data_IF_734804296044
#
_entry.id   IF_734804296044
#
_cell.length_a   1.000
_cell.length_b   1.000
_cell.length_c   1.000
_cell.angle_alpha   90.00
_cell.angle_beta   90.00
_cell.angle_gamma   90.00
#
_symmetry.space_group_name_H-M   'P 1'
#
loop_
_entity.id
_entity.type
_entity.pdbx_description
1 polymer ?
#
# COMPACT_ATOMS: atom_id res chain seq x y z
N UNK A 1 -14.00 -7.00 3.16
CA UNK A 1 -14.23 -5.82 1.65
C UNK A 1 -15.72 -5.29 2.18
N UNK A 2 -16.35 -4.49 1.86
CA UNK A 2 -17.60 -3.49 2.04
C UNK A 2 -18.67 -4.07 1.33
N UNK A 3 -19.51 -4.93 1.47
CA UNK A 3 -20.47 -5.57 1.13
C UNK A 3 -21.96 -4.80 1.85
N UNK A 4 -21.98 -3.82 0.92
CA UNK A 4 -22.86 -2.75 1.89
C UNK A 4 -24.72 -3.31 1.51
N UNK A 5 -25.55 -2.73 2.30
CA UNK A 5 -27.00 -3.19 1.40
C UNK A 5 -27.53 -2.68 0.60
N UNK A 6 -26.64 -1.80 -0.39
CA UNK A 6 -27.18 -2.12 -2.07
C UNK A 6 -25.56 -2.52 -2.63
N UNK A 7 -25.02 -3.41 -2.61
CA UNK A 7 -24.34 -4.10 -3.15
C UNK A 7 -25.07 -5.75 -3.84
N UNK A 8 -25.24 -5.23 -5.24
CA UNK A 8 -25.55 -6.37 -5.85
C UNK A 8 -24.59 -7.31 -6.18
N UNK A 9 -23.30 -7.58 -6.16
CA UNK A 9 -22.43 -8.72 -6.31
C UNK A 9 -21.29 -8.91 -4.72
N UNK A 10 -20.99 -10.28 -4.33
CA UNK A 10 -20.30 -9.57 -3.29
C UNK A 10 -18.82 -9.55 -3.59
N UNK A 11 -18.34 -8.68 -2.93
CA UNK A 11 -17.06 -8.10 -3.31
C UNK A 11 -15.94 -8.63 -2.22
N UNK A 12 -14.97 -9.70 -2.53
CA UNK A 12 -14.43 -10.49 -2.22
C UNK A 12 -12.61 -10.20 -1.86
N UNK A 13 -12.67 -9.19 -2.67
CA UNK A 13 -10.96 -8.08 -2.85
C UNK A 13 -10.18 -9.19 -3.73
N UNK A 14 -8.90 -9.08 -2.83
CA UNK A 14 -7.76 -9.88 -3.67
C UNK A 14 -8.17 -11.59 -3.04
N UNK A 15 -9.50 -11.77 -2.02
CA UNK A 15 -9.70 -13.18 -2.00
C UNK A 15 -10.72 -13.53 -3.62
N UNK A 16 -11.17 -14.63 -3.13
CA UNK A 16 -12.47 -15.44 -4.28
C UNK A 16 -13.27 -15.53 -3.46
N UNK A 17 -14.45 -16.21 -4.10
CA UNK A 17 -15.85 -16.74 -3.92
C UNK A 17 -15.23 -18.24 -2.85
N UNK A 18 -14.55 -19.25 -3.18
CA UNK A 18 -13.64 -20.16 -2.20
C UNK A 18 -12.94 -19.79 -1.63
N UNK A 19 -12.32 -18.66 -1.51
CA UNK A 19 -11.07 -18.51 -0.37
C UNK A 19 -11.40 -16.55 0.18
N UNK A 20 -12.47 -16.65 1.09
CA UNK A 20 -12.76 -14.89 1.04
C UNK A 20 -12.13 -14.47 1.52
N UNK A 21 -10.68 -15.14 2.70
CA UNK A 21 -10.04 -13.95 3.33
C UNK A 21 -9.14 -13.35 2.62
N UNK A 22 -8.50 -12.21 3.06
CA UNK A 22 -7.15 -11.64 2.37
C UNK A 22 -6.20 -12.55 1.98
N UNK A 23 -5.68 -12.77 1.12
CA UNK A 23 -4.24 -13.63 0.71
C UNK A 23 -3.19 -13.38 2.17
N UNK A 24 -2.13 -14.44 2.64
CA UNK A 24 -1.03 -13.91 3.51
C UNK A 24 -0.38 -12.88 3.24
N UNK A 25 0.01 -11.81 3.93
CA UNK A 25 1.24 -10.65 3.26
C UNK A 25 2.18 -11.51 3.00
N UNK A 26 2.38 -10.92 1.96
CA UNK A 26 3.83 -10.94 1.35
C UNK A 26 5.38 -10.95 2.35
N UNK A 27 5.99 -12.35 2.56
CA UNK A 27 7.11 -12.41 3.58
C UNK A 27 8.10 -10.95 3.32
N UNK A 28 8.16 -10.39 2.37
CA UNK A 28 8.98 -9.26 2.48
C UNK A 28 8.16 -7.78 3.37
N UNK A 29 6.63 -8.09 2.96
CA UNK A 29 5.81 -7.03 3.51
C UNK A 29 5.21 -7.49 4.39
N UNK A 30 5.29 -8.19 5.87
CA UNK A 30 4.41 -8.95 6.98
C UNK A 30 3.61 -7.94 7.45
N UNK A 31 3.85 -6.72 7.58
CA UNK A 31 3.88 -5.27 8.33
C UNK A 31 4.55 -4.32 8.21
N UNK A 32 4.47 -3.17 9.23
CA UNK A 32 5.03 -2.14 8.60
C UNK A 32 6.47 -1.71 8.80
N UNK A 33 7.16 -3.34 9.41
CA UNK A 33 8.74 -2.93 9.56
C UNK A 33 9.14 -3.44 8.06
N UNK A 34 8.23 -4.11 6.94
CA UNK A 34 8.49 -4.31 5.61
C UNK A 34 9.13 -2.83 4.65
N UNK A 35 8.14 -1.59 5.28
CA UNK A 35 8.83 -0.67 4.92
C UNK A 35 10.54 -0.55 4.09
N UNK A 36 11.49 -0.67 5.01
CA UNK A 36 12.35 -1.08 4.75
C UNK A 36 13.02 -1.46 3.50
N UNK A 37 12.12 -3.04 3.35
CA UNK A 37 12.30 -3.57 2.00
C UNK A 37 12.00 -2.88 0.35
N UNK A 38 10.63 -1.65 0.74
CA UNK A 38 10.34 -0.93 -0.54
C UNK A 38 11.33 0.03 -0.60
N UNK A 39 12.28 0.65 0.69
CA UNK A 39 13.06 1.27 -0.03
C UNK A 39 14.38 0.82 -0.38
N UNK A 40 15.11 -0.43 -0.32
CA UNK A 40 16.02 -1.41 -0.72
C UNK A 40 15.71 -1.73 -1.77
N UNK A 41 14.04 -2.31 -2.58
CA UNK A 41 14.30 -2.51 -3.89
C UNK A 41 13.46 -1.41 -4.58
N UNK A 42 13.27 -0.16 -4.21
CA UNK A 42 13.51 1.09 -5.38
C UNK A 42 14.75 1.51 -5.12
N UNK A 43 15.87 1.73 -4.59
CA UNK A 43 16.98 1.86 -4.40
C UNK A 43 17.66 0.93 -5.76
N UNK A 44 17.11 -0.13 -5.40
CA UNK A 44 17.85 -1.25 -6.36
C UNK A 44 17.55 -1.41 -7.65
N UNK A 45 16.08 -0.78 -8.10
CA UNK A 45 15.59 -0.49 -9.27
C UNK A 45 16.60 0.88 -10.13
N UNK A 46 17.12 1.93 -9.37
CA UNK A 46 17.78 2.93 -9.82
C UNK A 46 16.99 4.20 -9.84
N UNK A 47 15.93 4.10 -8.77
CA UNK A 47 15.53 5.40 -7.89
C UNK A 47 16.50 6.27 -7.25
N UNK A 48 16.44 7.52 -7.36
CA UNK A 48 17.65 8.79 -6.50
C UNK A 48 16.67 8.83 -5.15
N UNK A 49 17.92 9.02 -4.22
CA UNK A 49 17.59 8.92 -2.25
C UNK A 49 16.35 9.96 -2.64
N UNK A 50 15.95 11.05 -3.51
CA UNK A 50 15.09 12.12 -3.40
C UNK A 50 14.00 11.72 -3.68
N UNK A 51 13.73 10.84 -5.08
CA UNK A 51 12.44 10.29 -5.79
C UNK A 51 12.50 8.75 -4.23
N UNK A 52 13.23 8.54 -3.93
CA UNK A 52 12.69 7.29 -2.98
C UNK A 52 11.96 8.20 -1.44
N UNK A 53 12.63 8.99 -1.00
CA UNK A 53 12.16 9.31 -0.09
C UNK A 53 10.62 10.10 -0.11
N UNK A 54 10.63 11.40 -1.20
CA UNK A 54 9.16 11.27 -2.21
C UNK A 54 8.24 10.57 -2.07
N UNK A 55 8.37 9.26 -2.73
CA UNK A 55 7.46 7.99 -2.92
C UNK A 55 7.09 7.42 -1.74
N UNK A 56 7.82 7.21 -0.32
CA UNK A 56 8.15 6.67 0.70
C UNK A 56 7.00 7.98 1.96
N UNK A 57 7.36 8.58 1.57
CA UNK A 57 6.70 10.21 2.19
C UNK A 57 6.41 10.92 2.08
N UNK A 58 7.48 11.99 1.55
CA UNK A 58 7.76 12.99 1.35
C UNK A 58 5.99 13.73 0.66
N UNK A 59 5.81 13.14 -0.42
CA UNK A 59 4.45 13.41 -1.13
C UNK A 59 3.71 13.82 -0.54
N UNK A 60 3.28 12.80 0.56
CA UNK A 60 1.83 12.81 1.27
C UNK A 60 1.94 13.67 2.36
N UNK A 61 3.41 13.76 2.73
CA UNK A 61 3.28 14.92 4.03
C UNK A 61 3.27 16.17 3.34
N UNK A 62 3.81 16.52 2.21
CA UNK A 62 3.90 18.00 1.57
C UNK A 62 2.39 18.30 1.06
N UNK A 63 1.37 17.50 0.65
CA UNK A 63 0.28 17.23 0.32
C UNK A 63 -0.67 17.66 1.33
N UNK A 64 -0.58 16.55 2.21
CA UNK A 64 -1.36 17.52 3.78
C UNK A 64 -0.95 18.80 4.35
N UNK A 65 0.35 19.13 4.23
CA UNK A 65 0.84 20.54 4.81
C UNK A 65 0.38 21.18 4.22
N UNK A 66 0.20 21.20 2.62
CA UNK A 66 -0.42 22.40 1.69
C UNK A 66 -1.54 22.48 1.34
N UNK A 67 -2.63 21.29 2.10
CA UNK A 67 -4.46 22.08 2.33
C UNK A 67 -4.34 22.48 4.05
N UNK A 68 -3.57 22.61 4.40
CA UNK A 68 -3.65 23.74 5.96
C UNK A 68 -3.19 24.95 5.58
N UNK A 69 -2.79 25.48 4.87
CA UNK A 69 -2.75 26.68 4.05
C UNK A 69 -3.33 27.10 3.15
#
# INVERSE_FOLDING_TARGET
>A
MRNGKWTKKKNFGEGSSSNPNFPKQPTWFEDARGFKNLEKGLKKVGFQETEVNDILGNNWYNFYRGMNN
#
